data_IF_270047212097
#
_entry.id   IF_270047212097
#
_cell.length_a   1.000
_cell.length_b   1.000
_cell.length_c   1.000
_cell.angle_alpha   90.00
_cell.angle_beta   90.00
_cell.angle_gamma   90.00
#
_symmetry.space_group_name_H-M   'P 1'
#
loop_
_entity.id
_entity.type
_entity.pdbx_description
1 polymer ?
#
# COMPACT_ATOMS: atom_id res chain seq x y z
N UNK A 1 1.08 9.51 -4.26
CA UNK A 1 0.32 8.66 -3.31
C UNK A 1 1.29 7.85 -2.48
N UNK A 2 1.68 6.84 -3.52
CA UNK A 2 2.16 5.71 -2.64
C UNK A 2 3.29 5.89 -1.98
N UNK A 3 4.01 6.73 -2.41
CA UNK A 3 5.45 6.94 -0.75
C UNK A 3 4.91 7.68 0.15
N UNK A 4 3.98 8.43 0.20
CA UNK A 4 3.36 9.13 1.55
C UNK A 4 3.30 7.84 2.20
N UNK A 5 1.78 7.14 1.87
CA UNK A 5 1.60 6.40 2.65
C UNK A 5 2.41 5.37 3.17
N UNK A 6 3.87 4.70 2.38
CA UNK A 6 4.98 3.85 2.90
C UNK A 6 6.06 4.47 3.35
N UNK A 7 6.06 5.90 3.44
CA UNK A 7 6.88 6.57 4.53
C UNK A 7 5.90 6.58 5.86
N UNK A 8 4.83 7.14 6.16
CA UNK A 8 3.73 7.07 7.05
C UNK A 8 3.94 5.89 7.76
N UNK A 9 3.47 4.49 7.28
CA UNK A 9 3.93 3.31 7.55
C UNK A 9 5.27 2.77 8.57
N UNK A 10 6.34 3.29 7.50
CA UNK A 10 7.86 2.64 8.06
C UNK A 10 7.81 4.12 9.38
N UNK A 11 7.53 4.99 9.47
CA UNK A 11 7.99 6.03 10.64
C UNK A 11 6.70 5.51 11.91
N UNK A 12 5.47 5.09 11.61
CA UNK A 12 4.36 3.99 12.76
C UNK A 12 5.43 3.15 13.21
N UNK A 13 5.77 1.74 12.30
CA UNK A 13 6.08 0.63 12.75
C UNK A 13 7.43 1.24 13.45
N UNK A 14 7.90 1.74 13.55
CA UNK A 14 9.48 2.73 13.74
C UNK A 14 9.53 3.58 15.36
N UNK A 15 8.14 3.88 15.52
CA UNK A 15 7.57 4.78 16.50
C UNK A 15 6.95 3.79 17.59
N UNK A 16 6.49 2.99 17.20
CA UNK A 16 5.50 2.18 17.71
C UNK A 16 5.35 0.55 17.56
N UNK A 17 6.43 -0.25 17.19
CA UNK A 17 6.94 -1.56 16.89
C UNK A 17 5.50 -2.49 17.60
N UNK A 18 4.36 -2.77 16.94
CA UNK A 18 3.53 -3.54 17.71
C UNK A 18 4.38 -5.05 18.36
N UNK A 19 4.08 -4.82 19.68
CA UNK A 19 5.02 -5.73 20.37
C UNK A 19 4.13 -7.01 20.16
N UNK A 20 4.67 -8.49 19.89
CA UNK A 20 3.92 -9.43 19.23
C UNK A 20 3.08 -9.82 21.01
N UNK A 21 1.96 -10.65 21.75
CA UNK A 21 1.47 -11.02 22.47
C UNK A 21 2.90 -11.67 22.97
N UNK A 22 3.55 -12.60 22.65
CA UNK A 22 4.70 -13.14 23.06
C UNK A 22 5.90 -12.81 23.36
N UNK A 23 5.78 -11.47 22.84
CA UNK A 23 7.20 -11.00 23.65
C UNK A 23 8.52 -10.75 22.54
N UNK A 24 8.30 -11.51 21.50
CA UNK A 24 8.88 -11.19 20.14
C UNK A 24 8.93 -9.82 19.72
N UNK A 25 10.28 -9.54 19.17
CA UNK A 25 10.50 -8.17 18.23
C UNK A 25 9.29 -8.17 17.09
N UNK A 26 8.51 -7.70 16.78
CA UNK A 26 7.94 -7.86 15.65
C UNK A 26 8.73 -7.23 14.16
N UNK A 27 8.81 -8.07 13.31
CA UNK A 27 9.09 -8.00 12.23
C UNK A 27 8.33 -7.13 11.32
N UNK A 28 8.71 -5.66 10.62
CA UNK A 28 8.26 -5.21 10.22
C UNK A 28 8.52 -5.31 8.57
N UNK A 29 9.01 -6.39 8.05
CA UNK A 29 9.35 -6.97 6.94
C UNK A 29 8.01 -7.56 6.03
N UNK A 30 7.34 -7.66 7.03
CA UNK A 30 6.07 -8.65 6.28
C UNK A 30 5.00 -7.37 6.59
N UNK A 31 5.08 -6.99 6.91
CA UNK A 31 3.93 -5.82 6.68
C UNK A 31 4.53 -4.57 5.83
N UNK A 32 5.62 -4.91 5.17
CA UNK A 32 6.01 -3.61 4.55
C UNK A 32 6.05 -4.39 2.94
N UNK A 33 6.45 -6.06 3.40
CA UNK A 33 5.44 -7.10 1.57
C UNK A 33 4.04 -6.80 1.85
N UNK A 34 3.18 -6.97 2.18
CA UNK A 34 1.68 -6.84 2.87
C UNK A 34 1.47 -5.36 1.82
N UNK A 35 1.94 -4.08 2.49
CA UNK A 35 1.81 -2.97 2.12
C UNK A 35 2.15 -2.52 0.44
N UNK A 36 3.30 -3.25 0.51
CA UNK A 36 4.03 -3.12 -1.22
C UNK A 36 2.75 -4.11 -2.21
N UNK A 37 2.33 -5.54 -1.80
CA UNK A 37 1.76 -5.96 -2.78
C UNK A 37 0.27 -5.38 -2.59
N UNK A 38 -0.46 -4.89 -1.60
CA UNK A 38 -1.59 -4.33 -1.85
C UNK A 38 -1.44 -2.89 -2.67
N UNK A 39 -0.56 -2.24 -2.68
CA UNK A 39 -0.35 -0.90 -2.86
C UNK A 39 0.07 -0.92 -4.99
N UNK A 40 0.36 -2.75 -5.25
CA UNK A 40 0.49 -3.09 -6.73
C UNK A 40 -0.98 -3.15 -7.07
N UNK A 41 -1.25 -4.03 -6.34
CA UNK A 41 -3.07 -4.52 -6.79
C UNK A 41 -3.82 -2.97 -6.65
N UNK A 42 -3.81 -2.11 -5.63
CA UNK A 42 -4.41 -0.74 -5.95
C UNK A 42 -4.33 -0.30 -7.29
N UNK A 43 -2.76 -0.09 -7.66
CA UNK A 43 -2.05 0.06 -8.70
C UNK A 43 -2.55 0.47 -10.08
N UNK A 44 -2.63 -1.42 -9.95
CA UNK A 44 -3.45 -2.21 -11.34
C UNK A 44 -4.73 -1.69 -11.62
N UNK A 45 -5.52 -1.65 -10.51
CA UNK A 45 -6.95 -1.25 -10.52
C UNK A 45 -7.33 0.02 -11.17
N UNK A 46 -6.19 0.97 -10.41
CA UNK A 46 -6.29 2.54 -10.89
C UNK A 46 -6.17 2.48 -12.24
N UNK A 47 -5.05 1.76 -12.69
CA UNK A 47 -4.20 2.20 -14.35
C UNK A 47 -5.56 1.30 -14.94
N UNK A 48 -6.44 0.45 -14.92
CA UNK A 48 -7.16 -0.48 -15.43
C UNK A 48 -8.35 0.93 -15.52
N UNK A 49 -8.95 1.47 -14.50
CA UNK A 49 -9.94 2.01 -14.38
C UNK A 49 -9.71 3.47 -15.51
N UNK A 50 -8.52 3.67 -15.43
CA UNK A 50 -7.84 4.99 -16.20
C UNK A 50 -8.03 4.59 -17.51
N UNK A 51 -7.59 3.68 -17.97
CA UNK A 51 -7.63 3.02 -19.30
C UNK A 51 -9.01 3.01 -19.77
N UNK A 52 -9.87 2.17 -18.95
CA UNK A 52 -11.15 2.22 -19.10
C UNK A 52 -11.79 3.53 -19.30
N UNK A 53 -11.94 4.92 -18.69
CA UNK A 53 -12.21 5.92 -18.64
C UNK A 53 -11.84 6.80 -19.97
N UNK A 54 -10.51 6.53 -20.38
CA UNK A 54 -9.79 7.04 -21.42
C UNK A 54 -10.55 6.18 -22.81
N UNK A 55 -10.94 5.19 -23.11
CA UNK A 55 -11.26 3.96 -23.68
C UNK A 55 -12.83 4.29 -24.02
N UNK A 56 -13.62 4.93 -22.95
CA UNK A 56 -14.97 5.28 -23.66
C UNK A 56 -14.88 6.28 -24.71
N UNK A 57 -15.55 5.84 -25.64
CA UNK A 57 -15.83 7.08 -26.75
C UNK A 57 -15.92 8.05 -26.09
N UNK A 58 -16.16 9.40 -26.66
CA UNK A 58 -16.31 10.82 -26.04
C UNK A 58 -17.74 10.71 -26.78
N UNK A 59 -18.57 10.44 -26.00
CA UNK A 59 -20.24 10.52 -26.81
C UNK A 59 -20.22 12.21 -26.65
N UNK A 60 -20.66 12.57 -27.26
CA UNK A 60 -20.82 13.95 -27.77
C UNK A 60 -22.33 13.84 -26.98
#
# INVERSE_FOLDING_TARGET
MLFSTMVTYNIVDCLDPPVTADGRHYMPAENIANSLFLGFVLGAVVFIFAVRIQRQPYRK
#
